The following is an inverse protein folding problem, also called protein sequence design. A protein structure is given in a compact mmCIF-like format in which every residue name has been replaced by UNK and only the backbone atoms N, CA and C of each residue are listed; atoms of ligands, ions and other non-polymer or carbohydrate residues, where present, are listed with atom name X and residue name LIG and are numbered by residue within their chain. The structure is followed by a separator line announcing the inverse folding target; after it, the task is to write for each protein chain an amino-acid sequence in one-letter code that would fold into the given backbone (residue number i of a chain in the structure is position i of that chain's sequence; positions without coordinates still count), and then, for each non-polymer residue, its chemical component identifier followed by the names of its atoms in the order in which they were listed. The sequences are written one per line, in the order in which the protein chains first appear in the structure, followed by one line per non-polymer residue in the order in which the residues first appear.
data_IF_921273426652
#
_entry.id   IF_921273426652
#
_cell.length_a   1.000
_cell.length_b   1.000
_cell.length_c   1.000
_cell.angle_alpha   90.00
_cell.angle_beta   90.00
_cell.angle_gamma   90.00
#
_symmetry.space_group_name_H-M   'P 1'
#
loop_
_entity.id
_entity.type
_entity.pdbx_description
1 polymer ?
#
# COMPACT_ATOMS: atom_id res chain seq x y z
N UNK A 1 -19.39 12.20 -17.28
CA UNK A 1 -20.10 12.07 -16.13
C UNK A 1 -18.38 11.94 -14.70
N UNK A 2 -18.99 12.55 -13.61
CA UNK A 2 -18.30 12.69 -12.31
C UNK A 2 -18.86 11.33 -11.42
N UNK A 3 -17.94 10.54 -11.15
CA UNK A 3 -18.30 9.23 -10.40
C UNK A 3 -17.58 8.62 -9.28
N UNK A 4 -17.45 7.99 -8.59
CA UNK A 4 -16.68 7.12 -7.56
C UNK A 4 -15.76 6.16 -8.35
N UNK A 5 -14.33 6.03 -8.04
CA UNK A 5 -13.79 4.60 -9.53
C UNK A 5 -12.95 4.35 -8.19
N UNK A 6 -12.93 2.77 -8.07
CA UNK A 6 -11.82 1.94 -7.50
C UNK A 6 -10.70 1.73 -8.49
N UNK A 7 -9.55 2.38 -7.90
CA UNK A 7 -8.08 1.78 -8.87
C UNK A 7 -7.32 1.06 -8.06
N UNK A 8 -6.77 -0.34 -8.71
CA UNK A 8 -5.85 -1.33 -8.21
C UNK A 8 -4.85 -1.24 -9.19
N UNK A 9 -3.77 -1.77 -8.57
CA UNK A 9 -2.60 -2.25 -9.70
C UNK A 9 -2.34 -3.43 -9.75
N UNK A 10 -2.37 -4.36 -10.37
CA UNK A 10 -2.10 -5.58 -11.09
C UNK A 10 -0.64 -6.35 -11.69
N UNK A 11 -0.38 -7.33 -11.75
CA UNK A 11 0.81 -7.51 -12.29
C UNK A 11 2.09 -7.85 -12.12
N UNK A 12 2.48 -7.70 -10.06
CA UNK A 12 3.79 -7.50 -9.88
C UNK A 12 3.61 -8.54 -8.48
N UNK A 13 2.97 -9.75 -8.88
CA UNK A 13 3.59 -10.71 -7.96
C UNK A 13 4.85 -11.32 -7.79
N UNK A 14 5.79 -10.93 -8.49
CA UNK A 14 7.12 -11.50 -8.45
C UNK A 14 8.21 -10.01 -7.99
N UNK A 15 7.86 -8.73 -7.94
CA UNK A 15 8.45 -7.66 -7.98
C UNK A 15 7.84 -6.12 -6.83
N UNK A 16 8.49 -6.33 -5.87
CA UNK A 16 8.08 -4.83 -4.93
C UNK A 16 8.32 -3.78 -5.47
N UNK A 17 6.97 -2.89 -5.69
CA UNK A 17 7.61 -1.24 -6.00
C UNK A 17 8.40 -0.42 -5.02
N UNK A 18 7.68 -1.03 -3.90
CA UNK A 18 7.95 -0.01 -2.49
C UNK A 18 8.74 -1.56 -1.45
N UNK A 19 9.89 -1.37 -1.58
CA UNK A 19 10.96 -2.06 -1.12
C UNK A 19 11.57 -1.72 0.56
N UNK A 20 11.40 -0.39 0.73
CA UNK A 20 11.85 0.38 2.13
C UNK A 20 11.54 1.49 2.50
N UNK A 21 11.11 1.78 3.61
CA UNK A 21 10.31 2.94 3.70
C UNK A 21 10.68 4.10 3.21
N UNK A 22 11.50 4.31 2.58
CA UNK A 22 12.41 5.77 1.58
C UNK A 22 11.18 5.94 0.54
N UNK A 23 11.02 4.15 -0.01
CA UNK A 23 9.90 3.62 -1.18
C UNK A 23 8.78 4.57 -1.00
N UNK A 24 7.66 4.10 -0.21
CA UNK A 24 6.86 4.52 0.53
C UNK A 24 6.89 5.34 0.66
N UNK A 25 7.42 6.54 1.38
CA UNK A 25 7.98 8.14 1.83
C UNK A 25 7.70 8.81 0.50
N UNK A 26 8.46 8.23 -0.62
CA UNK A 26 8.55 8.53 -1.87
C UNK A 26 7.45 8.32 -2.74
N UNK A 27 6.68 7.38 -2.59
CA UNK A 27 5.28 6.98 -3.19
C UNK A 27 4.15 7.87 -2.52
N UNK A 28 4.45 8.21 -1.16
CA UNK A 28 2.89 8.91 -0.39
C UNK A 28 3.69 10.61 -1.73
N UNK A 29 4.07 10.80 -1.33
CA UNK A 29 5.01 12.36 -2.02
C UNK A 29 4.63 12.11 -3.47
N UNK A 30 4.59 11.36 -4.32
CA UNK A 30 3.86 11.38 -5.40
C UNK A 30 2.25 11.52 -5.85
N UNK A 31 1.70 10.50 -4.92
CA UNK A 31 0.26 10.54 -4.54
C UNK A 31 0.26 12.41 -4.61
N UNK A 32 0.89 12.61 -3.46
CA UNK A 32 0.36 14.21 -3.33
C UNK A 32 1.03 15.56 -4.60
N UNK A 33 1.91 14.95 -5.23
CA UNK A 33 2.32 15.32 -6.70
C UNK A 33 1.44 15.57 -7.33
N UNK A 34 0.49 14.06 -7.77
CA UNK A 34 0.15 13.44 -8.87
C UNK A 34 -1.50 14.32 -8.74
N UNK A 35 -2.16 14.33 -7.49
CA UNK A 35 -3.66 15.05 -7.13
C UNK A 35 -3.40 16.43 -8.09
N UNK A 36 -2.25 17.31 -7.71
CA UNK A 36 -2.28 18.22 -7.87
C UNK A 36 -2.95 18.67 -9.87
N UNK A 37 -2.32 17.61 -10.69
CA UNK A 37 -2.56 17.85 -12.01
C UNK A 37 -3.91 16.71 -12.35
N UNK A 38 -4.41 16.75 -12.05
CA UNK A 38 -6.18 16.37 -12.66
C UNK A 38 -6.94 16.28 -11.56
N UNK A 39 -8.16 16.79 -12.15
CA UNK A 39 -9.37 17.21 -11.65
C UNK A 39 -10.20 15.67 -11.53
N UNK A 40 -9.29 15.66 -10.06
CA UNK A 40 -9.79 14.00 -8.77
C UNK A 40 -9.69 14.47 -7.61
N UNK A 41 -10.64 13.93 -6.58
CA UNK A 41 -10.48 14.05 -5.23
C UNK A 41 -10.15 12.34 -4.68
N UNK A 42 -9.00 12.81 -3.75
CA UNK A 42 -8.90 11.28 -3.23
C UNK A 42 -9.65 10.96 -2.48
N UNK A 43 -10.42 9.74 -1.93
CA UNK A 43 -11.13 9.39 -0.82
C UNK A 43 -10.05 8.66 -0.01
N UNK A 44 -9.98 7.87 -0.16
CA UNK A 44 -8.77 7.14 0.29
C UNK A 44 -7.85 5.90 -0.49
N UNK A 45 -6.68 5.84 0.17
CA UNK A 45 -5.79 4.86 -0.47
C UNK A 45 -4.57 3.91 0.55
N UNK A 46 -4.34 2.84 -0.18
CA UNK A 46 -3.15 2.29 0.48
C UNK A 46 -2.08 1.47 -0.54
N UNK A 47 -1.07 1.80 0.25
CA UNK A 47 0.11 1.21 -0.97
C UNK A 47 0.77 -0.01 0.01
N UNK A 48 0.82 -0.65 -0.75
CA UNK A 48 1.14 -1.88 -0.30
C UNK A 48 2.78 -2.52 -1.08
N UNK A 49 3.68 -3.36 -0.97
CA UNK A 49 4.98 -3.51 -1.29
C UNK A 49 4.38 -4.18 -2.82
N UNK A 50 3.88 -4.66 -2.73
CA UNK A 50 3.92 -4.59 -4.68
C UNK A 50 2.79 -4.16 -5.46
N UNK A 51 1.98 -3.33 -5.06
CA UNK A 51 0.65 -2.89 -5.27
C UNK A 51 0.05 -1.81 -4.49
N UNK A 52 -0.93 -0.96 -5.41
CA UNK A 52 -1.47 0.46 -4.73
C UNK A 52 -3.22 0.29 -5.27
N UNK A 53 -3.86 1.08 -4.23
CA UNK A 53 -5.21 1.34 -4.37
C UNK A 53 -5.74 2.28 -3.52
N UNK A 54 -6.67 3.17 -4.82
CA UNK A 54 -6.93 4.60 -4.33
C UNK A 54 -8.51 4.20 -4.54
N UNK A 55 -9.47 5.19 -4.17
CA UNK A 55 -10.74 5.39 -4.54
C UNK A 55 -10.39 6.46 -4.31
N UNK A 56 -11.22 7.28 -5.83
CA UNK A 56 -11.22 8.58 -6.62
C UNK A 56 -12.46 8.99 -6.68
N UNK A 57 -13.10 10.07 -6.64
CA UNK A 57 -14.34 10.78 -7.28
C UNK A 57 -13.44 12.04 -8.39
N UNK A 58 -14.25 11.92 -9.51
CA UNK A 58 -13.81 12.17 -11.25
C UNK A 58 -14.28 11.84 -12.39
N UNK A 59 -13.56 11.90 -13.24
CA UNK A 59 -14.46 11.72 -14.33
C UNK A 59 -13.64 10.00 -14.43
N UNK A 60 -14.24 9.05 -15.31
CA UNK A 60 -13.56 7.79 -15.60
C UNK A 60 -11.59 8.37 -16.26
N UNK A 61 -12.12 9.37 -17.10
CA UNK A 61 -10.62 10.08 -18.11
C UNK A 61 -9.84 10.86 -17.29
N UNK A 62 -10.28 11.35 -15.93
CA UNK A 62 -9.21 11.67 -15.26
C UNK A 62 -8.37 10.99 -14.15
N UNK A 63 -9.47 10.24 -13.73
CA UNK A 63 -9.01 9.08 -12.94
C UNK A 63 -8.04 8.25 -13.33
N UNK A 64 -7.95 7.53 -14.73
CA UNK A 64 -7.50 6.95 -15.48
C UNK A 64 -6.02 7.99 -15.90
N UNK A 65 -6.12 8.75 -16.32
CA UNK A 65 -4.78 9.81 -16.53
C UNK A 65 -3.75 9.59 -15.06
N UNK A 66 -4.60 9.97 -13.71
CA UNK A 66 -4.34 9.93 -12.48
C UNK A 66 -3.04 8.60 -11.77
N UNK A 67 -3.94 7.53 -12.11
CA UNK A 67 -3.24 6.31 -12.07
C UNK A 67 -1.80 6.27 -13.22
N UNK A 68 -2.08 6.48 -14.52
CA UNK A 68 -1.23 6.29 -15.17
C UNK A 68 -0.05 7.24 -15.02
N UNK A 69 0.01 8.22 -14.32
CA UNK A 69 0.64 9.13 -14.11
C UNK A 69 1.45 8.96 -12.79
N UNK A 70 1.08 8.42 -11.91
CA UNK A 70 1.04 7.56 -10.52
C UNK A 70 2.34 6.32 -10.88
N UNK A 71 1.48 5.46 -11.81
CA UNK A 71 2.22 4.17 -12.10
C UNK A 71 3.79 4.81 -12.64
N UNK A 72 3.71 5.69 -13.63
CA UNK A 72 5.25 5.98 -14.28
C UNK A 72 5.82 6.96 -13.29
N UNK A 73 5.89 7.29 -12.16
CA UNK A 73 6.03 7.38 -11.21
C UNK A 73 6.96 6.81 -10.62
N UNK A 74 6.12 6.03 -9.91
CA UNK A 74 6.36 4.42 -9.40
C UNK A 74 7.84 4.21 -10.08
N UNK A 75 7.32 4.05 -11.60
CA UNK A 75 8.69 3.05 -12.83
C UNK A 75 9.77 3.91 -12.57
N UNK A 76 9.92 5.41 -12.68
CA UNK A 76 10.81 5.94 -12.87
C UNK A 76 11.81 5.97 -11.58
N UNK A 77 11.38 5.95 -10.35
CA UNK A 77 11.92 5.60 -9.22
C UNK A 77 12.38 4.40 -8.91
N UNK A 78 12.05 3.67 -9.48
CA UNK A 78 12.36 1.63 -9.38
C UNK A 78 13.69 2.31 -10.35
N UNK A 79 13.55 2.74 -11.98
CA UNK A 79 14.64 2.73 -12.44
C UNK A 79 15.99 3.55 -11.51
N UNK A 80 15.97 4.15 -10.95
CA UNK A 80 16.76 5.26 -10.63
C UNK A 80 17.34 4.63 -9.43
N UNK A 81 16.41 3.72 -9.04
CA UNK A 81 17.14 3.04 -7.00
C UNK A 81 17.92 1.78 -8.18
N UNK A 82 18.29 1.45 -9.62
CA UNK A 82 18.71 0.70 -10.25
C UNK A 82 18.24 -1.31 -10.12
N UNK A 83 16.59 -0.59 -10.09
CA UNK A 83 15.79 -1.93 -10.47
C UNK A 83 15.03 -2.18 -11.99
N UNK A 84 14.76 -3.06 -12.23
CA UNK A 84 14.36 -3.32 -13.00
C UNK A 84 13.22 -2.81 -13.75
N UNK A 85 13.38 -2.07 -14.65
CA UNK A 85 11.84 -1.47 -14.95
C UNK A 85 10.37 -2.56 -15.60
N UNK A 86 11.22 -2.99 -16.23
CA UNK A 86 10.92 -4.38 -16.89
C UNK A 86 9.34 -4.48 -16.26
N UNK A 87 10.14 -4.81 -14.97
CA UNK A 87 8.29 -5.33 -13.87
C UNK A 87 6.95 -4.31 -14.04
N UNK A 88 7.32 -2.87 -13.60
CA UNK A 88 6.21 -1.40 -13.88
C UNK A 88 5.52 -1.42 -15.13
N UNK A 89 6.55 -1.87 -16.57
CA UNK A 89 5.52 -2.23 -17.48
C UNK A 89 4.58 -2.57 -17.64
N UNK A 90 4.80 -4.37 -17.47
CA UNK A 90 3.29 -5.51 -16.83
C UNK A 90 2.63 -4.86 -15.76
N UNK A 91 2.36 -3.87 -15.20
CA UNK A 91 1.30 -3.09 -14.14
C UNK A 91 0.12 -3.05 -14.95
N UNK A 92 -0.76 -4.13 -14.82
CA UNK A 92 -2.14 -3.46 -15.33
C UNK A 92 -2.75 -3.18 -14.09
N UNK A 93 -3.22 -1.46 -14.53
CA UNK A 93 -4.01 -0.83 -14.02
C UNK A 93 -5.53 -0.83 -14.05
N UNK A 94 -6.37 -1.10 -13.15
CA UNK A 94 -7.51 -1.93 -13.18
C UNK A 94 -8.59 -0.71 -12.88
N UNK A 95 -9.69 0.01 -13.25
CA UNK A 95 -10.11 0.93 -12.92
C UNK A 95 -12.08 0.57 -13.12
N UNK A 96 -12.54 0.08 -11.81
CA UNK A 96 -13.84 -0.08 -11.79
C UNK A 96 -14.88 0.70 -11.05
N UNK A 97 -15.91 1.41 -11.94
CA UNK A 97 -17.32 2.37 -11.30
C UNK A 97 -17.57 1.78 -10.18
N UNK A 98 -18.01 2.44 -9.14
CA UNK A 98 -18.56 2.55 -8.33
C UNK A 98 -19.97 2.51 -8.02
N UNK A 99 -21.13 2.38 -8.65
CA UNK A 99 -22.48 2.59 -8.65
C UNK A 99 -23.72 2.92 -7.33
N UNK A 100 -23.03 2.55 -6.21
CA UNK A 100 -23.89 2.60 -5.37
C UNK A 100 -23.34 2.74 -4.33
N UNK A 101 -23.90 3.54 -2.83
CA UNK A 101 -23.42 3.97 -1.83
C UNK A 101 -22.61 2.63 -0.58
N UNK A 102 -23.72 1.40 -1.03
CA UNK A 102 -23.17 0.02 -0.16
C UNK A 102 -22.09 -0.04 -0.24
N UNK A 103 -21.67 -0.18 -2.05
CA UNK A 103 -20.77 -0.85 -2.73
C UNK A 103 -19.83 0.41 -2.32
N UNK A 104 -19.91 1.85 -2.29
CA UNK A 104 -19.01 2.85 -1.86
C UNK A 104 -17.85 2.34 -0.67
N UNK A 105 -18.93 2.29 0.35
CA UNK A 105 -18.38 1.74 1.69
C UNK A 105 -17.37 0.36 2.11
N UNK A 106 -17.95 -0.43 0.98
CA UNK A 106 -17.37 -1.81 1.38
C UNK A 106 -16.16 -1.71 0.55
N UNK A 107 -15.90 -1.04 -0.69
CA UNK A 107 -14.64 -0.44 -1.78
C UNK A 107 -13.80 0.26 -0.26
N UNK A 108 -13.73 0.94 0.24
CA UNK A 108 -13.59 1.98 1.39
C UNK A 108 -12.89 1.19 2.23
N UNK A 109 -13.66 0.20 2.43
CA UNK A 109 -13.24 -0.49 3.53
C UNK A 109 -12.29 -1.56 3.16
N UNK A 110 -12.21 -2.43 2.30
CA UNK A 110 -11.49 -3.05 1.34
C UNK A 110 -10.14 -2.77 1.00
N UNK A 111 -9.78 -1.41 0.37
CA UNK A 111 -8.81 -0.48 0.38
C UNK A 111 -7.94 -0.32 2.02
N UNK A 112 -8.46 -0.04 2.77
CA UNK A 112 -7.85 0.11 3.94
C UNK A 112 -7.67 -0.73 4.72
N UNK A 113 -8.74 -2.09 4.73
CA UNK A 113 -8.42 -3.47 5.39
C UNK A 113 -7.28 -4.07 4.20
N UNK A 114 -6.60 -3.93 3.38
CA UNK A 114 -5.41 -4.12 3.01
C UNK A 114 -4.53 -4.96 3.44
N UNK A 115 -3.77 -4.39 4.55
CA UNK A 115 -2.84 -4.36 5.47
C UNK A 115 -3.24 -5.50 6.45
N UNK A 116 -4.07 -5.55 6.48
CA UNK A 116 -4.74 -6.89 7.72
C UNK A 116 -5.02 -8.06 7.28
N UNK A 117 -5.67 -7.72 5.65
CA UNK A 117 -6.20 -8.94 5.11
C UNK A 117 -4.91 -9.77 4.43
N UNK A 118 -3.41 -9.17 4.74
CA UNK A 118 -2.36 -9.51 4.73
C UNK A 118 -1.52 -10.35 5.80
N UNK A 119 -2.03 -10.23 6.52
CA UNK A 119 -1.65 -10.24 8.22
C UNK A 119 -0.66 -9.30 8.65
N UNK A 120 0.08 -8.60 7.85
CA UNK A 120 0.72 -6.98 8.35
C UNK A 120 0.16 -6.79 9.43
N UNK A 121 -0.60 -6.07 9.79
CA UNK A 121 -0.69 -5.84 11.02
C UNK A 121 -2.18 -5.91 11.61
N UNK A 122 -3.12 -5.82 12.72
CA UNK A 122 -4.67 -6.38 13.93
C UNK A 122 -5.05 -4.92 13.09
N UNK A 123 -4.62 -4.10 13.33
CA UNK A 123 -5.57 -2.83 12.77
C UNK A 123 -4.89 -1.70 11.60
N UNK A 124 -5.76 -1.52 10.82
CA UNK A 124 -5.85 -0.48 9.72
C UNK A 124 -5.01 1.12 9.77
N UNK A 125 -5.60 0.83 11.06
CA UNK A 125 -4.72 2.61 11.48
C UNK A 125 -3.47 2.60 11.72
N UNK A 126 -2.89 1.99 12.20
CA UNK A 126 -1.51 1.68 12.27
C UNK A 126 -0.60 1.38 11.03
N UNK A 127 -1.33 1.30 9.90
CA UNK A 127 -0.72 1.23 8.84
C UNK A 127 -0.07 2.46 8.11
N UNK A 128 1.08 3.18 8.11
CA UNK A 128 1.77 4.40 7.95
C UNK A 128 1.40 5.06 6.15
N UNK A 129 1.20 3.42 5.45
CA UNK A 129 1.22 4.20 4.04
C UNK A 129 -0.61 4.02 3.37
N UNK A 130 -1.22 4.22 4.12
CA UNK A 130 -2.19 4.12 4.16
C UNK A 130 -3.11 5.51 4.30
N UNK A 131 -3.88 5.64 4.30
CA UNK A 131 -4.72 7.22 4.53
C UNK A 131 -5.89 6.38 6.30
N UNK A 132 -5.97 5.11 6.31
CA UNK A 132 -7.05 4.94 7.28
C UNK A 132 -6.80 5.77 8.57
N UNK A 133 -5.53 6.53 9.07
CA UNK A 133 -5.34 7.41 10.28
C UNK A 133 -6.47 8.41 10.43
N UNK A 134 -6.52 8.23 9.24
CA UNK A 134 -7.20 10.64 9.05
C UNK A 134 -8.59 10.47 9.29
N UNK A 135 -9.32 9.48 9.12
CA UNK A 135 -10.92 9.28 9.39
C UNK A 135 -11.38 8.81 10.54
N UNK A 136 -12.34 10.28 11.39
CA UNK A 136 -12.63 9.89 12.65
C UNK A 136 -11.79 10.15 13.48
N UNK A 137 -10.93 10.84 13.45
CA UNK A 137 -9.90 11.28 13.83
C UNK A 137 -9.85 12.36 14.53
N UNK A 138 -10.60 13.43 14.93
CA UNK A 138 -10.75 14.59 14.91
C UNK A 138 -9.75 15.28 16.38
N UNK A 139 -9.37 14.71 16.70
CA UNK A 139 -7.89 14.74 17.75
C UNK A 139 -6.41 14.89 17.33
N UNK A 140 -6.19 13.87 16.71
CA UNK A 140 -4.94 14.52 16.16
C UNK A 140 -4.20 15.34 15.34
N UNK A 141 -4.18 15.93 15.83
CA UNK A 141 -3.30 17.56 15.11
C UNK A 141 -2.17 16.59 14.32
N UNK A 142 -1.93 16.06 12.86
CA UNK A 142 -0.96 15.75 12.33
C UNK A 142 0.08 16.90 12.22
N UNK A 143 1.04 17.05 13.17
CA UNK A 143 2.56 18.16 12.90
C UNK A 143 3.49 17.59 11.96
N UNK A 144 3.54 18.75 11.10
CA UNK A 144 4.87 19.14 10.02
C UNK A 144 5.21 20.01 9.72
N UNK A 145 6.15 20.15 9.31
CA UNK A 145 7.29 21.43 9.12
C UNK A 145 6.23 21.94 7.38
N UNK A 146 5.84 23.27 7.29
CA UNK A 146 5.27 23.26 6.45
C UNK A 146 6.20 23.63 5.44
N UNK A 147 5.85 23.56 3.70
CA UNK A 147 6.49 23.80 2.69
C UNK A 147 7.07 25.24 2.81
N UNK A 148 6.01 25.80 3.25
CA UNK A 148 6.73 27.62 3.40
C UNK A 148 7.99 28.08 3.84
N UNK A 149 8.39 27.06 4.93
CA UNK A 149 9.42 27.43 5.65
C UNK A 149 10.62 26.75 5.27
N UNK A 150 10.25 25.78 3.83
CA UNK A 150 11.65 24.82 3.73
C UNK A 150 12.25 25.88 2.41
N UNK A 151 13.88 25.96 2.47
CA UNK A 151 14.33 26.49 0.93
C UNK A 151 13.75 25.35 0.14
N UNK A 152 14.19 26.46 -1.10
CA UNK A 152 13.69 25.36 -2.52
C UNK A 152 14.68 23.99 -2.68
N UNK A 153 15.77 24.06 -1.79
CA UNK A 153 16.44 22.95 -2.18
C UNK A 153 16.17 21.81 -1.19
N UNK A 154 15.83 22.01 -0.12
CA UNK A 154 15.34 21.19 0.97
C UNK A 154 14.13 20.76 -0.03
N UNK A 155 13.47 21.43 -0.60
CA UNK A 155 11.54 21.06 -0.92
C UNK A 155 12.49 19.90 -2.71
N UNK A 156 13.45 20.19 -2.91
CA UNK A 156 13.67 19.46 -3.97
C UNK A 156 13.92 18.57 -3.63
N UNK A 157 15.10 18.52 -2.25
CA UNK A 157 15.39 16.81 -2.72
C UNK A 157 14.59 16.17 -1.76
N UNK A 158 13.32 16.45 -1.05
CA UNK A 158 12.16 15.83 -0.74
C UNK A 158 11.56 15.14 -1.61
N UNK A 159 11.14 16.00 -2.57
CA UNK A 159 9.58 16.17 -3.72
C UNK A 159 10.39 15.20 -4.42
N UNK A 160 11.64 15.24 -4.60
CA UNK A 160 12.53 14.81 -6.27
C UNK A 160 11.28 15.40 -7.72
N UNK A 161 11.20 16.33 -7.37
CA UNK A 161 10.18 16.83 -8.51
C UNK A 161 10.09 18.67 -8.67
N UNK A 162 9.48 19.12 -9.97
CA UNK A 162 9.68 20.39 -10.02
C UNK A 162 8.05 20.98 -9.95
N UNK A 163 7.59 20.05 -9.87
CA UNK A 163 5.81 20.48 -9.88
C UNK A 163 5.57 21.42 -8.95
N UNK A 164 5.22 22.31 -8.80
CA UNK A 164 4.65 23.42 -7.89
C UNK A 164 3.47 22.65 -6.71
N UNK A 165 4.24 22.46 -5.42
CA UNK A 165 3.47 22.09 -4.54
C UNK A 165 2.53 23.15 -3.51
N UNK A 166 1.55 22.99 -3.12
CA UNK A 166 1.09 24.22 -2.12
C UNK A 166 1.78 24.56 -1.54
N UNK A 167 2.12 25.59 -0.39
CA UNK A 167 2.70 26.14 0.31
C UNK A 167 2.29 25.52 1.79
N UNK A 168 1.30 25.20 1.82
CA UNK A 168 0.52 24.77 3.10
C UNK A 168 0.54 23.24 3.30
N UNK A 169 1.24 22.91 2.24
CA UNK A 169 1.41 21.55 2.69
C UNK A 169 2.38 20.63 3.85
N UNK A 170 2.09 20.30 4.66
CA UNK A 170 2.54 19.87 5.42
C UNK A 170 3.57 18.70 5.51
N UNK A 171 4.77 18.76 5.83
CA UNK A 171 5.43 17.43 5.60
C UNK A 171 6.43 17.10 6.98
N UNK A 172 6.27 15.57 7.67
CA UNK A 172 6.67 15.12 8.49
C UNK A 172 8.18 14.81 8.80
N UNK A 173 8.66 14.34 9.71
CA UNK A 173 10.45 14.34 9.76
C UNK A 173 11.03 13.38 9.36
N UNK A 174 10.35 12.73 8.48
CA UNK A 174 10.76 11.45 7.95
C UNK A 174 11.01 12.21 6.18
N UNK A 175 9.92 13.45 5.94
CA UNK A 175 9.70 13.94 4.06
C UNK A 175 8.83 13.34 4.14
N UNK A 176 7.98 13.23 4.51
CA UNK A 176 6.64 12.95 3.73
C UNK A 176 5.67 13.77 4.14
N UNK A 177 5.10 14.08 2.54
CA UNK A 177 3.76 15.31 2.47
C UNK A 177 2.73 14.14 3.33
N UNK A 178 2.29 15.06 4.61
CA UNK A 178 1.10 14.49 5.38
C UNK A 178 -0.29 14.79 4.70
N UNK A 179 -0.83 12.70 4.68
CA UNK A 179 -1.93 12.55 3.62
C UNK A 179 -3.15 13.55 4.07
N UNK A 180 -3.44 14.31 4.99
CA UNK A 180 -4.40 15.09 5.33
C UNK A 180 -4.57 16.69 4.44
N UNK A 181 -3.19 16.58 3.72
CA UNK A 181 -3.19 17.73 2.53
C UNK A 181 -3.96 17.24 1.59
N UNK A 182 -3.74 15.91 0.97
CA UNK A 182 -4.72 15.69 -0.43
C UNK A 182 -5.40 15.00 -0.28
N UNK A 183 -5.98 14.51 0.72
CA UNK A 183 -7.09 13.17 1.06
C UNK A 183 -8.59 13.79 1.80
N UNK A 184 -9.50 13.80 0.75
CA UNK A 184 -10.64 14.45 1.32
C UNK A 184 -11.18 13.59 2.61
N UNK A 185 -10.79 13.45 3.60
CA UNK A 185 -11.13 12.93 5.02
C UNK A 185 -12.80 13.11 5.09
N UNK A 186 -13.34 14.41 5.08
CA UNK A 186 -14.86 14.73 5.50
C UNK A 186 -15.86 14.14 4.48
N UNK A 187 -15.25 14.03 3.11
CA UNK A 187 -16.29 12.71 2.28
C UNK A 187 -16.17 11.28 2.91
N UNK A 188 -14.93 10.76 3.34
CA UNK A 188 -15.71 9.58 3.77
C UNK A 188 -16.11 9.62 4.52
N UNK A 189 -16.14 10.81 6.12
CA UNK A 189 -16.83 10.72 6.90
C UNK A 189 -17.95 10.59 6.92
N UNK A 190 -18.46 11.79 5.59
CA UNK A 190 -19.77 11.63 5.17
C UNK A 190 -20.57 10.35 4.44
N UNK A 191 -19.69 9.16 4.37
CA UNK A 191 -20.24 8.19 3.77
C UNK A 191 -20.27 7.03 4.69
N UNK A 192 -20.02 7.18 5.57
CA UNK A 192 -20.39 6.13 6.82
C UNK A 192 -21.09 6.90 8.21
N UNK A 193 -20.86 8.19 7.68
CA UNK A 193 -21.93 9.37 9.15
C UNK A 193 -21.52 8.88 10.19
N UNK A 194 -20.53 7.99 10.92
CA UNK A 194 -20.47 7.73 12.13
C UNK A 194 -19.28 6.59 12.53
N UNK A 195 -18.16 7.17 13.24
CA UNK A 195 -17.25 6.30 13.88
C UNK A 195 -17.39 4.77 13.93
N UNK A 196 -18.41 4.76 14.36
CA UNK A 196 -18.85 3.11 14.72
C UNK A 196 -19.10 2.50 13.49
N UNK A 197 -20.27 2.59 12.43
CA UNK A 197 -20.53 2.45 11.51
C UNK A 197 -18.70 1.90 10.36
N UNK A 198 -17.55 3.07 10.20
CA UNK A 198 -16.64 2.85 9.79
C UNK A 198 -15.71 1.60 11.01
N UNK A 199 -15.93 1.58 12.07
CA UNK A 199 -15.06 0.07 12.45
C UNK A 199 -15.73 -0.92 12.20
N UNK A 200 -17.00 -1.07 12.29
CA UNK A 200 -17.30 -2.24 11.90
C UNK A 200 -17.11 -2.32 10.70
N UNK A 201 -17.28 -1.87 9.55
CA UNK A 201 -17.17 -1.90 8.62
C UNK A 201 -15.52 -2.53 7.98
N UNK A 202 -14.70 -1.97 8.63
CA UNK A 202 -13.34 -2.47 8.97
C UNK A 202 -13.06 -3.57 9.82
N UNK A 203 -13.86 -4.19 10.51
CA UNK A 203 -14.02 -5.44 11.33
C UNK A 203 -14.61 -6.49 10.34
N UNK A 204 -15.62 -6.02 9.57
CA UNK A 204 -15.80 -7.15 8.90
C UNK A 204 -14.67 -8.00 7.37
N UNK A 205 -15.10 -9.52 7.35
CA UNK A 205 -13.85 -9.94 5.90
C UNK A 205 -15.04 -9.70 4.93
N UNK A 206 -14.37 -8.66 4.15
CA UNK A 206 -14.92 -8.33 3.00
C UNK A 206 -14.91 -8.75 1.40
N UNK A 207 -13.15 -8.92 2.08
CA UNK A 207 -12.72 -9.44 0.68
C UNK A 207 -13.14 -10.22 -0.61
N UNK A 208 -13.64 -11.17 -0.15
CA UNK A 208 -14.28 -11.77 -1.06
C UNK A 208 -15.37 -11.52 -2.33
N UNK A 209 -16.41 -10.24 -1.45
CA UNK A 209 -17.19 -10.20 -2.09
C UNK A 209 -16.95 -8.66 -3.30
N UNK A 210 -15.89 -8.21 -2.33
CA UNK A 210 -15.01 -7.16 -3.78
C UNK A 210 -14.08 -7.53 -5.11
N UNK A 211 -13.64 -8.92 -4.31
CA UNK A 211 -12.72 -8.88 -5.19
C UNK A 211 -13.48 -10.35 -6.33
N UNK A 212 -14.70 -10.65 -5.65
CA UNK A 212 -15.38 -11.21 -6.72
C UNK A 212 -16.25 -10.05 -7.66
N UNK A 213 -16.49 -9.04 -7.14
CA UNK A 213 -17.49 -8.08 -8.03
C UNK A 213 -15.76 -6.84 -9.03
N UNK A 214 -15.49 -7.37 -8.90
CA UNK A 214 -13.70 -6.60 -9.54
C UNK A 214 -13.20 -7.56 -10.29
N UNK A 215 -13.52 -8.98 -10.47
CA UNK A 215 -13.27 -10.03 -10.92
C UNK A 215 -11.53 -10.17 -11.02
N UNK A 216 -11.46 -10.15 -9.40
CA UNK A 216 -9.88 -9.99 -9.08
C UNK A 216 -9.79 -10.60 -8.10
N UNK A 217 -8.84 -11.95 -7.85
CA UNK A 217 -8.66 -12.25 -6.73
C UNK A 217 -6.84 -11.92 -6.87
N UNK A 218 -6.31 -10.96 -5.82
CA UNK A 218 -5.01 -10.05 -5.48
C UNK A 218 -4.25 -10.47 -4.39
N UNK A 219 -3.45 -11.32 -5.08
CA UNK A 219 -2.17 -11.68 -4.07
C UNK A 219 -1.63 -10.40 -3.29
N UNK A 220 -2.16 -10.91 -2.29
CA UNK A 220 -1.13 -9.48 -1.41
C UNK A 220 0.18 -10.54 -1.00
N UNK A 221 1.74 -9.63 -1.41
CA UNK A 221 2.83 -10.24 -0.94
C UNK A 221 3.24 -9.18 0.16
N UNK A 222 3.77 -9.79 0.83
CA UNK A 222 4.81 -8.94 2.12
C UNK A 222 5.57 -8.69 2.33
N UNK A 223 6.90 -7.85 2.07
CA UNK A 223 8.11 -7.71 2.18
C UNK A 223 8.71 -8.32 3.10
N UNK A 224 9.88 -8.22 2.74
CA UNK A 224 11.18 -9.59 2.84
C UNK A 224 10.99 -8.90 5.38
N UNK A 225 11.05 -7.47 4.99
CA UNK A 225 10.88 -7.18 6.65
C UNK A 225 10.02 -7.17 7.21
N UNK A 226 8.62 -7.19 6.54
CA UNK A 226 7.44 -7.45 7.47
C UNK A 226 7.28 -9.16 7.42
N UNK A 227 7.90 -9.91 6.89
CA UNK A 227 7.64 -11.43 7.59
C UNK A 227 8.98 -11.40 8.32
N UNK A 228 10.02 -10.93 8.15
CA UNK A 228 11.05 -11.01 9.20
C UNK A 228 10.65 -10.83 10.55
N UNK A 229 9.65 -9.80 10.75
CA UNK A 229 9.02 -8.95 12.26
C UNK A 229 8.09 -10.12 12.53
N UNK A 230 6.83 -10.66 11.66
CA UNK A 230 6.21 -12.18 12.41
C UNK A 230 7.42 -13.67 12.24
N UNK A 231 8.17 -13.79 11.21
CA UNK A 231 8.59 -15.07 11.73
C UNK A 231 9.51 -15.22 12.93
N UNK A 232 9.99 -14.33 13.61
CA UNK A 232 10.40 -14.73 14.83
C UNK A 232 9.26 -15.56 16.05
N UNK A 233 8.19 -14.97 15.41
CA UNK A 233 7.09 -15.46 16.41
C UNK A 233 6.63 -17.13 15.89
N UNK A 234 6.66 -17.12 14.69
CA UNK A 234 6.62 -18.52 14.11
C UNK A 234 7.52 -19.35 14.40
N UNK A 235 8.54 -19.03 14.42
CA UNK A 235 9.76 -20.04 14.77
C UNK A 235 9.80 -20.38 16.20
N UNK A 236 9.55 -19.62 17.20
CA UNK A 236 9.40 -20.03 18.68
C UNK A 236 8.46 -20.70 18.81
N UNK A 237 7.02 -20.63 18.45
CA UNK A 237 6.00 -21.54 18.11
C UNK A 237 6.20 -23.03 17.75
N UNK A 238 6.45 -22.63 16.49
CA UNK A 238 6.70 -24.16 15.63
C UNK A 238 7.73 -25.11 15.79
N UNK A 239 8.78 -23.91 16.09
CA UNK A 239 10.41 -25.14 16.62
C UNK A 239 11.20 -24.68 17.49
N UNK A 240 10.51 -24.51 18.99
CA UNK A 240 10.88 -23.75 19.91
C UNK A 240 12.44 -23.30 19.61
N UNK A 241 12.84 -22.72 18.49
CA UNK A 241 14.14 -21.75 18.50
C UNK A 241 14.21 -20.28 18.54
N UNK A 242 15.09 -19.39 18.71
CA UNK A 242 15.30 -17.93 18.44
C UNK A 242 15.04 -17.42 17.11
N UNK A 243 16.23 -18.59 15.98
CA UNK A 243 16.34 -17.68 14.91
C UNK A 243 16.66 -18.73 13.82
N UNK A 244 16.62 -18.64 12.28
CA UNK A 244 16.54 -19.05 11.69
C UNK A 244 17.83 -20.32 11.19
N UNK A 245 18.66 -19.56 11.85
CA UNK A 245 20.79 -20.02 12.15
C UNK A 245 20.47 -21.10 12.67
N UNK A 246 19.44 -21.47 14.06
CA UNK A 246 19.54 -22.51 14.83
C UNK A 246 18.15 -24.30 14.65
N UNK A 247 17.82 -23.45 12.83
CA UNK A 247 16.98 -24.60 12.30
C UNK A 247 17.64 -25.80 11.53
N UNK A 248 17.22 -26.98 11.48
CA UNK A 248 17.94 -27.93 10.94
C UNK A 248 17.40 -27.72 9.35
N UNK A 249 17.81 -28.40 8.41
CA UNK A 249 17.84 -28.46 6.89
C UNK A 249 16.21 -28.96 6.88
N UNK A 250 15.63 -29.47 7.97
CA UNK A 250 14.27 -30.66 7.60
C UNK A 250 13.44 -29.20 8.25
N UNK A 251 13.41 -28.60 9.16
CA UNK A 251 12.98 -27.68 9.73
C UNK A 251 13.38 -26.14 8.92
N UNK A 252 13.64 -25.90 7.84
CA UNK A 252 13.89 -25.07 7.03
C UNK A 252 13.03 -25.43 5.89
N UNK A 253 12.90 -26.89 5.59
CA UNK A 253 12.22 -27.09 4.41
C UNK A 253 10.74 -26.74 5.01
N UNK A 254 10.33 -27.20 6.29
CA UNK A 254 9.02 -27.26 6.96
C UNK A 254 8.71 -25.38 6.70
N UNK A 255 9.56 -24.85 7.59
CA UNK A 255 9.43 -23.16 7.51
C UNK A 255 8.97 -22.78 5.87
N UNK A 256 9.19 -23.30 4.89
CA UNK A 256 8.87 -22.89 3.35
C UNK A 256 7.92 -23.17 3.32
N UNK A 257 7.18 -24.29 3.42
CA UNK A 257 5.97 -24.37 3.22
C UNK A 257 4.91 -23.29 4.25
N UNK A 258 5.03 -23.49 5.90
CA UNK A 258 4.50 -22.13 6.65
C UNK A 258 4.83 -20.96 5.69
N UNK A 259 5.78 -20.43 5.45
CA UNK A 259 6.52 -19.30 4.42
C UNK A 259 5.00 -18.88 3.31
N UNK A 260 5.23 -20.23 3.10
CA UNK A 260 3.91 -20.47 1.61
C UNK A 260 2.76 -20.07 2.28
N UNK A 261 1.93 -20.68 3.43
CA UNK A 261 0.89 -21.10 3.54
C UNK A 261 -0.15 -19.57 4.08
N UNK A 262 1.17 -19.43 5.19
CA UNK A 262 1.00 -18.05 5.96
C UNK A 262 1.03 -16.57 5.77
N UNK A 263 2.16 -16.73 4.80
CA UNK A 263 2.68 -15.21 4.61
C UNK A 263 2.27 -15.10 2.85
N UNK A 264 1.92 -16.50 1.85
CA UNK A 264 2.14 -16.08 0.56
C UNK A 264 3.27 -15.97 0.26
N UNK A 265 3.95 -15.93 0.86
CA UNK A 265 5.44 -15.80 0.13
C UNK A 265 5.80 -16.18 -1.37
N UNK A 266 6.32 -15.66 -1.83
CA UNK A 266 7.05 -15.97 -3.37
C UNK A 266 8.07 -17.07 -3.40
N UNK A 267 8.80 -17.61 -4.21
CA UNK A 267 9.87 -18.67 -4.16
C UNK A 267 10.86 -17.96 -3.96
N UNK A 268 11.59 -17.26 -4.75
CA UNK A 268 12.73 -16.29 -4.36
C UNK A 268 12.79 -15.40 -3.04
N UNK A 269 11.39 -15.29 -2.47
CA UNK A 269 11.17 -14.74 -1.08
C UNK A 269 11.55 -15.59 -0.12
N UNK A 270 11.19 -16.23 -0.04
CA UNK A 270 10.91 -17.52 0.77
C UNK A 270 12.85 -18.35 1.00
N UNK A 271 13.24 -18.46 -0.61
CA UNK A 271 14.88 -18.75 -0.58
C UNK A 271 15.84 -18.11 0.05
N UNK A 272 15.51 -16.44 -0.48
CA UNK A 272 16.17 -15.40 -0.08
C UNK A 272 15.86 -15.59 1.79
N UNK A 273 14.97 -15.51 2.66
CA UNK A 273 14.73 -15.49 4.07
C UNK A 273 15.50 -16.79 4.62
N UNK A 274 15.10 -18.12 4.25
CA UNK A 274 15.64 -19.15 4.45
C UNK A 274 16.67 -19.67 4.42
N UNK A 275 17.56 -19.06 3.50
CA UNK A 275 18.92 -19.34 2.93
C UNK A 275 19.09 -20.74 2.11
N UNK A 276 17.95 -21.06 1.56
CA UNK A 276 17.62 -21.94 0.79
C UNK A 276 18.12 -21.79 -0.66
N UNK A 277 18.45 -22.52 -1.97
CA UNK A 277 18.65 -22.67 -3.07
C UNK A 277 17.14 -21.94 -3.64
N UNK A 278 16.65 -21.53 -4.37
CA UNK A 278 15.37 -21.55 -5.24
C UNK A 278 14.81 -22.81 -5.62
N UNK A 279 15.61 -23.33 -6.34
CA UNK A 279 15.30 -24.89 -7.24
C UNK A 279 14.64 -25.69 -6.16
N UNK A 280 15.45 -25.86 -4.52
CA UNK A 280 14.98 -26.64 -3.89
C UNK A 280 13.28 -26.18 -3.15
N UNK A 281 13.64 -24.98 -2.62
CA UNK A 281 12.28 -24.33 -2.38
C UNK A 281 11.22 -24.39 -3.43
N UNK A 282 11.28 -24.46 -4.77
CA UNK A 282 10.37 -24.57 -5.95
C UNK A 282 9.96 -25.82 -6.10
N UNK A 283 10.63 -27.31 -5.44
CA UNK A 283 10.03 -28.38 -5.13
C UNK A 283 9.56 -28.59 -4.13
N UNK A 284 9.34 -27.91 -3.13
CA UNK A 284 8.90 -28.10 -1.92
C UNK A 284 7.66 -27.04 -1.53
N UNK A 285 7.44 -26.18 -2.02
CA UNK A 285 6.16 -25.10 -2.20
C UNK A 285 5.61 -24.79 -3.41
#
# INVERSE_FOLDING_TARGET
MKGYYHISSHGLEKNDIFKKKEDFVAGMNDIAICVLGFDVIILCFCLMSNHFHFVLYGTMSECRRFSEEYKRRCAMRMKLAGGEVQGMRGVEVKIAFVDCQEYLENVIAYVLRNPLAAGILLLPYHYPWSSAALYFNGGIQQTGESLNEMSERKRFRILKSRVPVPDSYLVDGQGMILPSCYVDSKAVEQVFRHPSRFMMSLARKIENDVEIQLGVAEQVSMTDQEILTQLGDLIRNEFQKESISELSMEQRIRLCLLMKRNFRAGIKQIARITRLDPETVAKVV
#
